data_IF_000491353896
#
_entry.id   IF_000491353896
#
_cell.length_a   1.000
_cell.length_b   1.000
_cell.length_c   1.000
_cell.angle_alpha   90.00
_cell.angle_beta   90.00
_cell.angle_gamma   90.00
#
_symmetry.space_group_name_H-M   'P 1'
#
loop_
_entity.id
_entity.type
_entity.pdbx_description
1 polymer ?
#
# COMPACT_ATOMS: atom_id res chain seq x y z
N UNK A 1 -8.76 -8.76 15.82
CA UNK A 1 -9.68 -7.93 14.88
C UNK A 1 -8.65 -8.12 13.39
N UNK A 2 -7.63 -8.93 13.09
CA UNK A 2 -7.06 -9.38 11.87
C UNK A 2 -8.12 -9.38 10.46
N UNK A 3 -8.21 -9.43 9.74
CA UNK A 3 -8.68 -9.62 8.57
C UNK A 3 -8.06 -8.97 7.10
N UNK A 4 -8.15 -9.92 6.21
CA UNK A 4 -7.47 -9.50 5.17
C UNK A 4 -7.88 -8.81 4.11
N UNK A 5 -6.89 -7.89 3.63
CA UNK A 5 -7.30 -7.01 2.21
C UNK A 5 -6.85 -7.38 1.25
N UNK A 6 -7.82 -8.09 0.37
CA UNK A 6 -7.40 -8.72 -1.04
C UNK A 6 -7.78 -7.27 -2.46
N UNK A 7 -8.22 -6.47 -2.03
CA UNK A 7 -8.17 -5.37 -3.27
C UNK A 7 -8.18 -3.89 -2.64
N UNK A 8 -7.53 -3.19 -3.86
CA UNK A 8 -7.34 -1.44 -3.39
C UNK A 8 -8.13 -0.74 -3.54
N UNK A 9 -8.86 -1.27 -4.39
CA UNK A 9 -10.41 -0.50 -4.85
C UNK A 9 -11.03 -0.19 -2.96
N UNK A 10 -11.74 1.00 -3.19
CA UNK A 10 -12.56 1.61 -1.58
C UNK A 10 -13.78 1.76 -1.88
N UNK A 11 -14.89 1.28 -1.07
CA UNK A 11 -16.16 1.29 -1.25
C UNK A 11 -16.79 2.27 -0.36
N UNK A 12 -17.31 3.29 -1.55
CA UNK A 12 -17.77 4.46 -0.25
C UNK A 12 -19.62 4.63 -0.15
N UNK A 13 -20.07 3.98 0.50
CA UNK A 13 -21.41 3.36 0.81
C UNK A 13 -22.57 4.89 1.03
N UNK A 14 -22.93 4.68 -0.32
CA UNK A 14 -24.57 5.92 -0.64
C UNK A 14 -25.01 5.67 -0.37
N UNK A 15 -26.07 4.71 -1.77
CA UNK A 15 -27.02 4.11 -1.63
C UNK A 15 -27.88 3.06 -0.82
N UNK A 16 -26.55 2.39 -0.55
CA UNK A 16 -26.60 1.53 0.85
C UNK A 16 -26.84 1.52 2.20
N UNK A 17 -26.65 3.02 2.70
CA UNK A 17 -27.16 3.90 3.46
C UNK A 17 -28.68 3.99 3.61
N UNK A 18 -29.32 3.97 2.71
CA UNK A 18 -30.95 4.03 2.02
C UNK A 18 -31.30 2.28 2.10
N UNK A 19 -30.64 1.73 2.19
CA UNK A 19 -31.24 0.36 2.11
C UNK A 19 -31.23 -0.66 0.86
N UNK A 20 -30.51 0.02 0.13
CA UNK A 20 -30.24 -0.53 -1.12
C UNK A 20 -28.97 -1.24 -1.25
N UNK A 21 -28.74 -2.39 -1.22
CA UNK A 21 -27.64 -3.25 -1.15
C UNK A 21 -27.40 -4.36 -2.75
N UNK A 22 -27.77 -3.87 -3.36
CA UNK A 22 -27.55 -4.45 -5.00
C UNK A 22 -26.44 -3.52 -5.49
N UNK A 23 -25.18 -4.65 -5.55
CA UNK A 23 -23.73 -4.44 -6.33
C UNK A 23 -23.09 -3.34 -4.74
N UNK A 24 -23.30 -3.71 -3.27
CA UNK A 24 -22.56 -3.76 -2.11
C UNK A 24 -21.33 -4.36 -2.28
N UNK A 25 -20.28 -4.13 -1.78
CA UNK A 25 -19.03 -4.58 -1.90
C UNK A 25 -18.50 -4.67 -0.20
N UNK A 26 -18.72 -5.33 0.46
CA UNK A 26 -18.48 -5.59 1.73
C UNK A 26 -17.00 -6.04 1.82
N UNK A 27 -16.53 -6.34 0.93
CA UNK A 27 -14.84 -7.10 1.20
C UNK A 27 -13.87 -5.56 1.44
N UNK A 28 -14.54 -4.68 0.26
CA UNK A 28 -13.56 -3.71 0.20
C UNK A 28 -13.29 -2.72 1.56
N UNK A 29 -12.79 -1.72 1.74
CA UNK A 29 -12.42 -0.55 2.85
C UNK A 29 -13.26 0.28 2.57
N UNK A 30 -14.28 0.37 3.42
CA UNK A 30 -15.05 1.61 3.62
C UNK A 30 -14.85 2.85 3.95
N UNK A 31 -15.00 3.79 3.07
CA UNK A 31 -14.82 5.11 3.55
C UNK A 31 -15.81 6.17 3.44
N UNK A 32 -15.81 7.08 4.84
CA UNK A 32 -16.92 7.56 5.13
C UNK A 32 -16.59 9.13 4.94
N UNK A 33 -16.42 10.06 4.00
CA UNK A 33 -16.36 11.18 3.79
C UNK A 33 -17.32 12.28 4.41
N UNK A 34 -17.75 13.45 4.51
CA UNK A 34 -18.74 14.45 4.45
C UNK A 34 -19.97 13.79 4.23
N UNK A 35 -20.31 13.71 2.76
CA UNK A 35 -21.56 13.07 2.91
C UNK A 35 -22.20 12.26 3.46
N UNK A 36 -21.86 11.01 3.38
CA UNK A 36 -21.80 9.85 4.44
C UNK A 36 -22.16 10.36 5.55
N UNK A 37 -20.91 10.64 6.31
CA UNK A 37 -21.02 11.32 7.35
C UNK A 37 -22.15 11.80 7.95
N UNK A 38 -23.17 13.21 7.04
CA UNK A 38 -23.91 14.19 7.27
C UNK A 38 -24.95 13.38 6.64
N UNK A 39 -25.09 12.66 6.08
CA UNK A 39 -26.31 11.57 6.29
C UNK A 39 -26.81 10.46 7.26
N UNK A 40 -25.74 10.02 8.02
CA UNK A 40 -25.62 9.05 9.14
C UNK A 40 -26.55 10.09 10.00
N UNK A 41 -25.81 11.59 10.11
CA UNK A 41 -26.08 12.03 11.13
C UNK A 41 -27.67 12.55 11.36
N UNK A 42 -28.27 12.68 10.14
CA UNK A 42 -29.57 13.38 9.79
C UNK A 42 -30.23 12.74 10.42
N UNK A 43 -29.94 11.23 10.26
CA UNK A 43 -30.99 9.64 11.08
C UNK A 43 -31.10 10.06 12.69
N UNK A 44 -31.84 9.42 12.59
CA UNK A 44 -32.37 9.18 14.27
C UNK A 44 -31.00 8.07 14.61
N UNK A 45 -31.36 7.98 15.94
CA UNK A 45 -30.06 7.11 16.80
C UNK A 45 -30.28 5.66 16.41
N UNK A 46 -32.01 5.33 16.18
CA UNK A 46 -31.62 4.25 16.15
C UNK A 46 -32.20 3.28 14.51
N UNK A 47 -32.25 4.32 13.69
CA UNK A 47 -31.81 3.95 12.24
C UNK A 47 -30.73 3.97 11.99
N UNK A 48 -29.74 5.26 12.26
CA UNK A 48 -28.12 5.37 12.35
C UNK A 48 -27.37 3.71 13.07
N UNK A 49 -28.16 2.86 13.83
CA UNK A 49 -27.35 1.67 14.35
C UNK A 49 -28.03 1.00 13.41
N UNK A 50 -28.97 0.83 12.84
CA UNK A 50 -29.40 -0.29 12.16
C UNK A 50 -28.48 -0.48 10.73
N UNK A 51 -28.95 0.75 10.44
CA UNK A 51 -28.27 0.75 8.93
C UNK A 51 -26.57 0.51 8.87
N UNK A 52 -26.03 1.14 9.77
CA UNK A 52 -24.34 0.84 10.61
C UNK A 52 -24.40 -0.63 10.74
N UNK A 53 -25.32 -1.08 11.53
CA UNK A 53 -25.10 -2.89 11.56
C UNK A 53 -25.44 -3.98 9.98
N UNK A 54 -26.10 -3.38 8.70
CA UNK A 54 -25.91 -3.97 7.56
C UNK A 54 -25.31 -3.58 6.95
N UNK A 55 -24.46 -2.08 7.31
CA UNK A 55 -22.92 -2.17 6.36
C UNK A 55 -21.96 -2.95 6.88
N UNK A 56 -21.71 -3.21 8.11
CA UNK A 56 -20.91 -4.00 8.98
C UNK A 56 -21.07 -5.54 8.58
N UNK A 57 -21.13 -5.85 7.48
CA UNK A 57 -20.90 -7.41 6.86
C UNK A 57 -19.11 -8.10 7.82
N UNK A 58 -19.11 -9.44 7.92
CA UNK A 58 -18.32 -10.15 8.02
C UNK A 58 -17.02 -10.01 7.31
N UNK A 59 -17.10 -9.63 6.16
CA UNK A 59 -16.31 -9.46 5.06
C UNK A 59 -15.57 -8.05 5.05
N UNK A 60 -16.30 -7.44 5.75
CA UNK A 60 -15.72 -5.74 5.74
C UNK A 60 -14.04 -5.67 6.37
N UNK A 61 -12.85 -5.61 6.39
CA UNK A 61 -11.63 -5.22 6.96
C UNK A 61 -11.90 -4.32 7.62
N UNK A 62 -12.55 -3.42 7.33
CA UNK A 62 -12.18 -1.94 8.29
C UNK A 62 -13.32 -1.00 7.59
N UNK A 63 -13.77 -0.11 8.53
CA UNK A 63 -14.24 1.43 8.01
C UNK A 63 -13.56 2.52 8.54
N UNK A 64 -12.87 3.34 7.78
CA UNK A 64 -12.56 4.94 7.68
C UNK A 64 -13.32 6.13 7.64
N UNK A 65 -13.18 6.82 8.78
CA UNK A 65 -13.85 8.11 8.79
C UNK A 65 -12.77 8.74 8.79
N UNK A 66 -12.98 9.54 7.62
CA UNK A 66 -12.08 10.93 6.98
C UNK A 66 -12.58 12.44 7.66
N UNK A 67 -11.40 13.07 7.27
CA UNK A 67 -11.79 14.66 7.54
C UNK A 67 -11.51 14.88 8.95
N UNK A 68 -11.39 14.35 9.42
CA UNK A 68 -11.17 14.24 11.45
C UNK A 68 -12.57 14.26 11.47
N UNK A 69 -13.27 13.80 10.95
CA UNK A 69 -15.02 13.80 11.73
C UNK A 69 -15.39 13.07 12.93
N UNK A 70 -16.50 13.06 13.49
CA UNK A 70 -16.45 12.69 14.65
C UNK A 70 -17.15 11.11 14.36
N UNK A 71 -16.69 10.19 15.33
CA UNK A 71 -17.36 8.97 15.09
C UNK A 71 -18.71 8.87 16.25
N UNK A 72 -19.58 8.48 15.63
CA UNK A 72 -20.71 8.30 15.97
C UNK A 72 -20.74 7.01 17.35
N UNK A 73 -21.54 7.22 18.15
CA UNK A 73 -21.69 6.03 19.69
C UNK A 73 -21.86 4.73 18.82
N UNK A 74 -23.32 5.02 17.90
CA UNK A 74 -23.96 3.48 17.49
C UNK A 74 -22.70 3.27 16.29
N UNK A 75 -21.97 3.46 15.49
CA UNK A 75 -21.04 3.37 14.73
C UNK A 75 -19.83 2.57 15.88
N UNK A 76 -19.29 3.13 16.92
CA UNK A 76 -18.79 2.42 17.74
C UNK A 76 -19.77 1.32 18.00
N UNK A 77 -20.41 1.42 18.28
CA UNK A 77 -21.68 -0.13 19.19
C UNK A 77 -22.03 -0.97 17.74
N UNK A 78 -21.78 -0.56 16.96
CA UNK A 78 -22.18 -1.59 15.73
C UNK A 78 -20.80 -1.98 14.95
N UNK A 79 -19.58 -1.39 15.56
CA UNK A 79 -18.31 -1.98 15.29
C UNK A 79 -18.15 -2.90 15.87
N UNK A 80 -18.10 -2.92 17.04
CA UNK A 80 -18.09 -3.67 18.25
C UNK A 80 -18.63 -5.12 18.16
N UNK A 81 -20.10 -4.87 17.83
CA UNK A 81 -20.83 -6.46 17.81
C UNK A 81 -20.20 -7.16 16.89
N UNK A 82 -20.29 -6.43 15.53
CA UNK A 82 -19.86 -6.95 13.92
C UNK A 82 -18.03 -6.93 13.99
N UNK A 83 -17.14 -6.63 15.48
CA UNK A 83 -15.87 -7.15 15.58
C UNK A 83 -15.25 -6.33 13.70
N UNK A 84 -15.95 -5.07 14.12
CA UNK A 84 -14.47 -4.21 12.53
C UNK A 84 -13.91 -2.98 13.52
N UNK A 85 -12.56 -2.83 12.43
CA UNK A 85 -12.28 -1.70 12.97
C UNK A 85 -12.63 -0.77 12.22
N UNK A 86 -12.50 0.47 13.50
CA UNK A 86 -13.08 1.89 12.71
C UNK A 86 -11.56 2.67 13.09
N UNK A 87 -11.28 3.25 11.76
CA UNK A 87 -9.77 4.01 11.84
C UNK A 87 -10.59 5.52 11.65
N UNK A 88 -9.96 6.81 11.85
CA UNK A 88 -10.59 7.80 11.43
C UNK A 88 -9.28 8.61 11.08
N UNK A 89 -9.67 9.48 10.10
CA UNK A 89 -8.07 10.51 9.37
C UNK A 89 -8.73 11.52 9.31
N UNK A 90 -7.41 12.38 9.53
CA UNK A 90 -8.02 13.96 9.07
C UNK A 90 -7.87 14.82 7.53
N UNK A 91 -7.47 13.62 6.84
CA UNK A 91 -6.95 14.12 4.84
C UNK A 91 -8.39 14.18 4.41
N UNK A 92 -8.80 14.94 3.72
CA UNK A 92 -9.78 14.55 2.66
C UNK A 92 -10.02 13.81 1.94
N UNK A 93 -11.62 13.16 1.69
CA UNK A 93 -11.77 12.05 1.49
C UNK A 93 -10.95 11.42 -0.09
N UNK A 94 -11.41 12.39 -0.83
CA UNK A 94 -10.93 12.27 -2.15
C UNK A 94 -9.00 11.89 -1.96
N UNK A 95 -8.12 12.47 -1.19
CA UNK A 95 -7.31 12.43 -1.04
C UNK A 95 -6.49 11.12 -0.64
N UNK A 96 -7.18 10.72 0.60
CA UNK A 96 -7.22 9.65 0.85
C UNK A 96 -7.54 8.06 0.58
N UNK A 97 -8.55 8.21 -0.66
CA UNK A 97 -9.16 7.16 -1.26
C UNK A 97 -8.28 7.08 -2.18
N UNK A 98 -7.45 7.79 -3.04
CA UNK A 98 -6.26 7.58 -3.92
C UNK A 98 -5.11 7.54 -3.46
N UNK A 99 -4.73 7.53 -2.25
CA UNK A 99 -3.50 7.10 -1.35
C UNK A 99 -3.94 5.94 -0.93
N UNK A 100 -4.56 5.34 -0.52
CA UNK A 100 -5.00 4.00 0.08
C UNK A 100 -5.13 3.02 -0.90
N UNK A 101 -5.82 3.30 -2.29
CA UNK A 101 -5.90 2.59 -3.22
C UNK A 101 -4.52 2.26 -3.79
N UNK A 102 -3.45 3.58 -4.21
CA UNK A 102 -2.55 3.07 -4.55
C UNK A 102 -1.66 2.46 -3.80
N UNK A 103 -1.74 2.55 -2.56
CA UNK A 103 -0.65 1.85 -1.21
C UNK A 103 -1.15 0.74 -1.46
N UNK A 104 -2.49 0.48 -1.32
CA UNK A 104 -3.21 -1.33 -1.33
C UNK A 104 -2.67 -2.28 -2.94
N UNK A 105 -2.89 -1.23 -3.91
CA UNK A 105 -3.08 -2.03 -5.12
C UNK A 105 -1.01 -2.17 -5.42
N UNK A 106 0.02 -1.32 -4.20
CA UNK A 106 1.38 -1.90 -4.38
C UNK A 106 1.45 -3.04 -3.86
N UNK A 107 0.98 -2.93 -2.75
CA UNK A 107 1.05 -4.07 -1.56
C UNK A 107 0.45 -5.52 -2.04
N UNK A 108 -0.66 -5.71 -2.84
CA UNK A 108 -1.35 -6.51 -3.78
C UNK A 108 -1.24 -7.21 -4.76
N UNK A 109 -0.18 -6.30 -5.15
CA UNK A 109 0.06 -6.64 -6.88
C UNK A 109 1.44 -7.53 -6.88
N UNK A 110 1.35 -8.99 -7.40
CA UNK A 110 1.80 -10.11 -7.81
C UNK A 110 3.51 -9.69 -8.55
N UNK A 111 4.17 -10.51 -7.13
CA UNK A 111 5.77 -9.83 -7.65
C UNK A 111 6.24 -11.00 -7.92
N UNK A 112 7.21 -11.08 -8.93
CA UNK A 112 7.93 -11.83 -9.61
C UNK A 112 9.89 -11.61 -9.27
N UNK A 113 10.46 -12.23 -8.45
CA UNK A 113 11.85 -12.88 -8.01
C UNK A 113 12.75 -12.60 -9.06
N UNK A 114 13.51 -12.01 -9.31
CA UNK A 114 14.40 -12.07 -10.28
C UNK A 114 15.82 -11.96 -10.18
N UNK A 115 17.09 -12.54 -10.21
CA UNK A 115 18.26 -12.59 -9.95
C UNK A 115 18.49 -11.28 -10.49
N UNK A 116 19.50 -10.38 -10.29
CA UNK A 116 20.15 -9.30 -10.81
C UNK A 116 20.28 -8.01 -9.85
N UNK A 117 21.44 -6.97 -10.75
CA UNK A 117 21.47 -5.63 -10.15
C UNK A 117 20.74 -4.63 -10.23
N UNK A 118 19.90 -3.87 -9.53
CA UNK A 118 18.48 -2.72 -10.50
C UNK A 118 19.56 -2.01 -9.87
N UNK A 119 19.48 -0.89 -10.72
CA UNK A 119 20.33 0.79 -10.45
C UNK A 119 19.14 1.20 -10.59
N UNK A 120 18.78 2.78 -10.08
CA UNK A 120 18.81 3.98 -11.22
C UNK A 120 19.27 4.68 -11.70
N UNK A 121 19.56 4.96 -13.01
CA UNK A 121 20.03 5.39 -13.79
C UNK A 121 19.13 6.54 -14.61
N UNK A 122 19.15 8.16 -13.85
CA UNK A 122 18.73 9.12 -14.30
C UNK A 122 17.32 9.33 -14.04
N UNK A 123 16.79 8.43 -12.88
CA UNK A 123 15.74 8.39 -12.42
C UNK A 123 14.91 7.24 -13.19
N UNK A 124 15.60 6.57 -13.60
CA UNK A 124 15.19 5.25 -15.01
C UNK A 124 16.03 3.95 -14.13
N UNK A 125 14.40 3.07 -13.88
CA UNK A 125 15.26 1.40 -13.19
C UNK A 125 15.74 0.84 -14.37
N UNK A 126 17.56 0.05 -14.08
CA UNK A 126 17.71 -0.61 -14.97
C UNK A 126 18.37 -1.62 -14.46
N UNK A 127 17.81 -2.95 -14.94
CA UNK A 127 17.97 -4.16 -14.24
C UNK A 127 19.13 -4.78 -15.16
N UNK A 128 20.16 -5.29 -14.82
CA UNK A 128 21.65 -5.77 -14.82
C UNK A 128 21.76 -7.23 -14.42
N UNK A 129 21.76 -8.45 -15.49
CA UNK A 129 20.91 -9.13 -15.56
C UNK A 129 22.44 -9.82 -16.39
N UNK A 130 22.99 -11.62 -16.44
CA UNK A 130 23.87 -12.36 -16.71
C UNK A 130 24.12 -13.30 -15.23
N UNK A 131 24.97 -14.03 -16.19
CA UNK A 131 25.26 -15.38 -15.41
C UNK A 131 25.88 -14.68 -14.01
N UNK A 132 26.57 -16.28 -13.10
CA UNK A 132 26.86 -16.20 -11.73
C UNK A 132 28.13 -15.35 -11.97
N UNK A 133 28.91 -14.37 -11.21
CA UNK A 133 30.20 -13.85 -11.50
C UNK A 133 30.90 -13.01 -12.77
N UNK A 134 30.07 -12.36 -13.79
CA UNK A 134 30.50 -11.90 -14.79
C UNK A 134 30.81 -10.52 -14.16
N UNK A 135 30.43 -10.33 -13.16
CA UNK A 135 30.76 -8.52 -12.54
C UNK A 135 29.33 -8.00 -12.31
N UNK A 136 28.41 -8.28 -12.32
CA UNK A 136 26.92 -7.34 -12.33
C UNK A 136 27.32 -6.64 -11.12
N UNK A 137 27.76 -6.52 -10.15
CA UNK A 137 27.44 -6.07 -8.85
C UNK A 137 28.96 -5.43 -9.08
N UNK A 138 30.14 -5.91 -9.74
CA UNK A 138 31.13 -4.68 -9.83
C UNK A 138 30.62 -3.74 -10.39
N UNK A 139 29.87 -3.84 -11.60
CA UNK A 139 29.20 -2.62 -12.82
C UNK A 139 28.42 -2.09 -11.84
N UNK A 140 27.73 -2.38 -10.75
CA UNK A 140 26.63 -1.76 -10.03
C UNK A 140 27.42 -0.90 -9.12
N UNK A 141 28.68 -1.12 -8.63
CA UNK A 141 29.16 -0.19 -7.50
C UNK A 141 29.96 0.94 -8.31
N UNK A 142 30.57 0.42 -9.48
CA UNK A 142 31.44 1.47 -10.58
C UNK A 142 30.20 2.35 -10.91
N UNK A 143 28.83 2.07 -11.38
CA UNK A 143 27.91 2.83 -11.12
C UNK A 143 27.44 3.97 -10.42
N UNK A 144 27.94 3.40 -9.21
CA UNK A 144 27.75 4.13 -7.78
C UNK A 144 28.28 5.16 -7.79
N UNK A 145 29.80 4.82 -8.05
CA UNK A 145 30.99 6.00 -8.17
C UNK A 145 30.73 6.83 -8.77
N UNK A 146 30.05 6.81 -10.19
CA UNK A 146 29.04 7.42 -11.02
C UNK A 146 28.30 8.29 -10.57
N UNK A 147 27.50 8.24 -9.66
CA UNK A 147 26.71 8.95 -9.03
C UNK A 147 25.06 8.28 -9.60
N UNK A 148 25.03 7.45 -10.00
CA UNK A 148 23.99 6.80 -9.82
C UNK A 148 23.60 6.05 -8.77
N UNK A 149 22.63 5.71 -8.85
CA UNK A 149 21.80 5.38 -6.82
C UNK A 149 21.55 3.49 -7.14
N UNK A 150 21.91 2.11 -6.15
CA UNK A 150 21.78 1.24 -6.05
C UNK A 150 20.49 1.18 -5.38
N UNK A 151 19.92 0.19 -6.16
CA UNK A 151 18.34 -0.14 -5.73
C UNK A 151 18.33 -1.42 -5.44
N UNK A 152 18.42 -2.33 -5.40
CA UNK A 152 18.83 -3.73 -5.41
C UNK A 152 19.97 -4.82 -5.63
N UNK A 153 20.57 -5.50 -5.22
CA UNK A 153 21.56 -6.53 -5.49
C UNK A 153 21.34 -7.96 -5.34
N UNK A 154 21.41 -8.85 -6.04
CA UNK A 154 21.43 -10.41 -6.54
C UNK A 154 19.43 -10.68 -6.30
N UNK A 155 19.11 -10.36 -5.71
CA UNK A 155 17.11 -10.56 -5.75
C UNK A 155 16.66 -9.28 -5.92
N UNK A 156 15.89 -9.06 -6.95
CA UNK A 156 14.91 -7.94 -7.16
C UNK A 156 13.68 -8.11 -7.29
N UNK A 157 12.99 -7.80 -6.46
CA UNK A 157 11.21 -8.17 -6.35
C UNK A 157 10.75 -7.23 -7.30
N UNK A 158 10.22 -7.53 -8.87
CA UNK A 158 9.37 -6.54 -9.83
C UNK A 158 8.07 -6.68 -9.92
N UNK A 159 7.15 -5.92 -9.99
CA UNK A 159 5.52 -5.82 -10.01
C UNK A 159 5.21 -4.39 -10.41
N UNK A 160 4.25 -5.01 -11.37
CA UNK A 160 3.33 -4.05 -11.97
C UNK A 160 2.70 -2.68 -10.99
N UNK A 161 3.36 -1.00 -11.37
CA UNK A 161 2.66 -0.61 -9.99
C UNK A 161 1.23 -0.09 -11.03
N UNK A 162 0.63 -0.01 -12.38
CA UNK A 162 0.28 0.34 -12.67
C UNK A 162 0.24 -0.64 -14.88
N UNK A 163 -0.57 -0.23 -15.26
CA UNK A 163 -0.38 -0.78 -16.48
C UNK A 163 0.90 -0.76 -17.53
N UNK A 164 1.51 0.51 -17.12
CA UNK A 164 2.85 0.82 -18.25
C UNK A 164 4.02 0.70 -17.31
N UNK A 165 3.97 0.51 -16.16
CA UNK A 165 4.77 0.87 -14.75
C UNK A 165 5.31 -0.15 -14.15
N UNK A 166 6.94 -1.24 -14.39
CA UNK A 166 7.00 -1.74 -13.44
C UNK A 166 7.82 -1.15 -12.81
N UNK A 167 7.74 -1.41 -10.98
CA UNK A 167 8.42 -1.14 -9.97
C UNK A 167 9.75 -2.26 -9.61
N UNK A 168 10.72 -2.59 -9.12
CA UNK A 168 11.58 -3.48 -8.56
C UNK A 168 12.11 -2.64 -6.99
N UNK A 169 12.06 -3.21 -6.33
CA UNK A 169 12.35 -3.16 -5.11
C UNK A 169 13.33 -4.53 -4.88
N UNK A 170 14.23 -4.28 -3.58
CA UNK A 170 15.14 -5.35 -2.75
C UNK A 170 14.27 -6.07 -1.95
N UNK A 171 15.03 -7.20 -1.37
CA UNK A 171 14.23 -8.45 -0.53
C UNK A 171 14.74 -6.96 0.69
N UNK A 172 13.79 -7.05 1.53
CA UNK A 172 13.55 -6.15 2.72
C UNK A 172 15.06 -6.87 3.84
N UNK A 173 15.44 -7.69 3.88
CA UNK A 173 17.04 -7.89 4.65
C UNK A 173 18.14 -7.65 3.44
N UNK A 174 18.05 -7.11 2.12
CA UNK A 174 19.04 -6.85 1.45
C UNK A 174 19.10 -5.98 1.16
N UNK A 175 18.45 -4.40 1.95
CA UNK A 175 18.43 -3.47 1.43
C UNK A 175 19.75 -2.52 1.79
N UNK A 176 20.80 -1.73 0.65
CA UNK A 176 21.58 -1.10 0.24
C UNK A 176 22.97 -1.68 0.68
N UNK A 177 22.48 -3.40 0.32
CA UNK A 177 23.85 -4.30 0.52
C UNK A 177 24.38 -4.95 -0.64
N UNK A 178 25.72 -4.87 -0.97
CA UNK A 178 26.28 -5.24 -2.17
C UNK A 178 27.01 -6.06 -2.31
N UNK A 179 26.75 -7.10 -2.54
CA UNK A 179 28.00 -8.92 -2.68
C UNK A 179 29.14 -8.69 -3.74
N UNK A 180 30.19 -8.18 -3.24
CA UNK A 180 31.49 -8.41 -4.35
C UNK A 180 32.56 -9.04 -4.29
N UNK A 181 32.53 -9.65 -5.24
CA UNK A 181 33.11 -11.34 -5.17
C UNK A 181 34.73 -10.68 -4.99
N UNK A 182 35.49 -11.92 -3.64
CA UNK A 182 36.92 -11.44 -3.04
C UNK A 182 36.44 -10.76 -2.01
N UNK A 183 36.03 -9.65 -1.61
CA UNK A 183 35.68 -8.05 -0.99
C UNK A 183 34.33 -8.89 0.57
N UNK A 184 33.52 -9.05 -0.01
CA UNK A 184 32.01 -9.83 0.79
C UNK A 184 31.15 -8.81 0.61
N UNK A 185 30.33 -8.86 1.26
CA UNK A 185 29.38 -7.70 1.58
C UNK A 185 29.87 -6.40 1.92
N UNK A 186 29.11 -5.10 1.41
CA UNK A 186 29.30 -3.96 1.90
C UNK A 186 27.94 -3.11 1.33
N UNK A 187 28.27 -2.46 2.65
CA UNK A 187 26.61 -1.05 2.75
C UNK A 187 27.06 -0.09 2.03
N UNK A 188 26.37 -0.17 0.81
CA UNK A 188 26.49 1.28 -0.12
C UNK A 188 25.82 2.79 0.86
N UNK A 189 25.06 2.34 1.54
CA UNK A 189 24.38 3.33 1.94
C UNK A 189 25.63 3.95 3.13
N UNK A 190 26.36 3.22 4.17
CA UNK A 190 27.23 3.73 4.90
C UNK A 190 29.05 3.69 4.14
N UNK A 191 28.90 3.30 3.11
CA UNK A 191 30.48 4.00 2.25
C UNK A 191 29.98 5.38 1.55
N UNK A 192 28.82 5.45 0.39
CA UNK A 192 28.94 6.56 -0.04
C UNK A 192 27.49 7.43 0.22
N UNK A 193 27.17 7.03 1.08
CA UNK A 193 26.03 7.92 1.38
C UNK A 193 24.78 7.74 1.15
N UNK A 194 24.02 8.50 1.53
CA UNK A 194 22.34 8.41 1.64
C UNK A 194 21.86 8.64 0.16
N UNK A 195 22.47 9.48 -0.94
CA UNK A 195 22.33 9.68 -2.39
C UNK A 195 22.69 8.56 -2.85
N UNK A 196 23.50 7.71 -2.55
CA UNK A 196 23.86 6.62 -3.79
C UNK A 196 23.02 5.15 -3.59
N UNK A 197 21.74 5.67 -3.04
CA UNK A 197 21.08 4.45 -2.70
C UNK A 197 19.70 5.11 -2.82
N UNK A 198 18.65 3.77 -3.31
CA UNK A 198 17.26 4.46 -3.57
C UNK A 198 16.20 3.67 -2.76
#
# INVERSE_FOLDING_TARGET
>A
LEKEINTGDICRPGLEMTGYFDYYTPERIQLLGMKEWSYLISMSSHNRYQVLKKLFQPETPAVIVARGLVVPEEMLKAARECKIAILTSRTATSRLSGELSSYLDSRLAERESVHGVLMDIYGMGVLIQGDSGIGKSETGLELVKRGHRLVADDRVDIFAKDEMTLWGEPAEILKHLLEIRGVGIIDVMSLYGASAVK
#
